data_IF_618772821357
#
_entry.id   IF_618772821357
#
_cell.length_a   1.000
_cell.length_b   1.000
_cell.length_c   1.000
_cell.angle_alpha   90.00
_cell.angle_beta   90.00
_cell.angle_gamma   90.00
#
_symmetry.space_group_name_H-M   'P 1'
#
loop_
_entity.id
_entity.type
_entity.pdbx_description
1 polymer ?
#
# COMPACT_ATOMS: atom_id res chain seq x y z
N UNK A 1 21.55 -1.92 9.95
CA UNK A 1 19.46 -1.03 10.55
C UNK A 1 19.26 -2.56 10.46
N UNK A 2 17.76 -2.64 11.59
CA UNK A 2 16.88 -3.53 11.97
C UNK A 2 15.75 -2.89 11.22
N UNK A 3 15.55 -4.21 10.37
CA UNK A 3 14.21 -4.45 9.56
C UNK A 3 13.97 -5.93 9.61
N UNK A 4 12.69 -5.60 8.94
CA UNK A 4 11.74 -7.22 8.89
C UNK A 4 11.11 -7.05 7.47
N UNK A 5 10.39 -8.35 7.06
CA UNK A 5 9.35 -7.75 6.41
C UNK A 5 8.18 -8.20 6.88
N UNK A 6 7.16 -7.88 6.83
CA UNK A 6 5.60 -8.32 7.01
C UNK A 6 4.93 -8.57 6.07
N UNK A 7 4.62 -9.75 6.12
CA UNK A 7 3.54 -10.51 4.62
C UNK A 7 2.39 -10.06 5.29
N UNK A 8 1.33 -9.32 5.02
CA UNK A 8 -0.11 -9.63 5.38
C UNK A 8 -0.51 -10.43 4.60
N UNK A 9 -1.31 -11.14 5.54
CA UNK A 9 -2.17 -13.00 4.99
C UNK A 9 -3.27 -12.88 5.92
N UNK A 10 -4.28 -12.92 5.87
CA UNK A 10 -6.17 -13.41 5.87
C UNK A 10 -5.16 -15.21 6.35
N UNK A 11 -5.91 -15.79 7.19
CA UNK A 11 -5.52 -17.01 7.86
C UNK A 11 -6.29 -17.81 7.30
N UNK A 12 -7.64 -17.39 7.20
CA UNK A 12 -8.20 -18.41 6.32
C UNK A 12 -8.05 -18.64 4.80
N UNK A 13 -7.65 -17.53 4.14
CA UNK A 13 -7.03 -17.81 2.85
C UNK A 13 -6.17 -19.34 2.85
N UNK A 14 -6.31 -20.21 3.09
CA UNK A 14 -5.25 -21.53 2.58
C UNK A 14 -4.83 -21.75 1.58
N UNK A 15 -5.49 -20.87 0.35
CA UNK A 15 -4.99 -21.18 -0.79
C UNK A 15 -3.54 -20.37 -1.05
N UNK A 16 -3.48 -19.13 -0.15
CA UNK A 16 -2.54 -18.57 -0.29
C UNK A 16 -1.34 -18.80 0.10
N UNK A 17 -1.96 -19.54 1.45
CA UNK A 17 -0.90 -20.30 2.31
C UNK A 17 0.46 -20.70 1.97
N UNK A 18 0.26 -21.92 1.11
CA UNK A 18 1.84 -22.03 0.49
C UNK A 18 2.69 -20.98 -0.66
N UNK A 19 2.27 -20.13 -0.68
CA UNK A 19 2.50 -19.44 -1.88
C UNK A 19 3.69 -18.26 -0.95
N UNK A 20 2.73 -17.82 0.40
CA UNK A 20 3.55 -16.93 1.58
C UNK A 20 4.41 -18.00 2.00
N UNK A 21 4.43 -19.12 2.51
CA UNK A 21 5.47 -20.38 2.97
C UNK A 21 6.45 -19.97 1.77
N UNK A 22 6.58 -19.92 0.64
CA UNK A 22 7.52 -20.09 -0.22
C UNK A 22 8.12 -18.78 -0.67
N UNK A 23 7.42 -17.52 -0.27
CA UNK A 23 7.63 -16.07 -0.55
C UNK A 23 8.90 -15.70 0.65
N UNK A 24 8.24 -16.30 2.24
CA UNK A 24 9.10 -15.82 3.42
C UNK A 24 10.50 -16.21 2.94
N UNK A 25 10.70 -17.85 2.57
CA UNK A 25 12.28 -18.50 2.25
C UNK A 25 13.00 -17.97 1.14
N UNK A 26 12.21 -17.16 0.14
CA UNK A 26 12.64 -16.52 -1.22
C UNK A 26 12.86 -14.70 -0.56
N UNK A 27 12.56 -13.88 0.45
CA UNK A 27 12.81 -12.58 0.85
C UNK A 27 14.71 -12.82 0.81
N UNK A 28 15.14 -11.29 0.82
CA UNK A 28 16.35 -11.24 1.29
C UNK A 28 16.40 -10.84 2.73
N UNK A 29 15.51 -10.80 3.25
CA UNK A 29 15.22 -10.26 5.02
C UNK A 29 14.25 -11.12 5.39
N UNK A 30 14.48 -11.15 6.82
CA UNK A 30 13.96 -11.89 7.72
C UNK A 30 12.04 -11.30 7.42
N UNK A 31 11.18 -12.76 7.23
CA UNK A 31 9.77 -12.10 7.29
C UNK A 31 9.11 -12.89 7.57
N UNK A 32 8.02 -12.77 8.04
CA UNK A 32 6.78 -13.23 9.22
C UNK A 32 5.73 -13.32 8.25
N UNK A 33 4.36 -13.79 8.52
CA UNK A 33 3.46 -13.42 8.22
C UNK A 33 2.55 -12.69 9.56
N UNK A 34 2.19 -11.11 9.28
CA UNK A 34 1.18 -10.76 9.97
C UNK A 34 -0.15 -10.89 9.85
N UNK A 35 -0.94 -11.37 10.64
CA UNK A 35 -2.05 -11.83 10.49
C UNK A 35 -2.89 -10.03 10.00
N UNK A 36 -4.03 -10.61 8.86
CA UNK A 36 -4.48 -9.21 8.46
C UNK A 36 -5.83 -9.47 9.84
N UNK A 37 -6.15 -8.37 9.21
CA UNK A 37 -7.58 -7.58 9.71
C UNK A 37 -8.59 -8.58 8.93
N UNK A 38 -9.89 -9.03 9.88
CA UNK A 38 -10.81 -9.62 8.68
C UNK A 38 -12.17 -9.19 8.91
N UNK A 39 -12.51 -8.80 7.90
CA UNK A 39 -13.95 -8.07 7.54
C UNK A 39 -14.98 -8.53 8.24
N UNK A 40 -15.13 -10.15 7.96
CA UNK A 40 -16.06 -10.72 8.58
C UNK A 40 -15.82 -10.91 10.28
N UNK A 41 -15.11 -10.57 11.10
CA UNK A 41 -14.95 -10.10 12.44
C UNK A 41 -14.84 -8.69 12.91
N UNK A 42 -15.31 -7.68 12.01
CA UNK A 42 -15.88 -6.37 12.18
C UNK A 42 -16.93 -6.00 12.43
N UNK A 43 -17.05 -5.48 13.65
CA UNK A 43 -18.25 -4.95 14.17
C UNK A 43 -18.87 -3.61 13.73
N UNK A 44 -20.26 -3.67 13.65
CA UNK A 44 -20.47 -2.10 13.13
C UNK A 44 -19.85 -1.22 13.83
N UNK A 45 -19.30 -1.05 15.57
CA UNK A 45 -19.15 0.15 15.65
C UNK A 45 -17.51 0.41 15.81
N UNK A 46 -16.76 -0.91 15.54
CA UNK A 46 -15.56 -0.66 15.14
C UNK A 46 -15.04 -0.22 13.66
N UNK A 47 -15.97 -0.28 12.78
CA UNK A 47 -16.33 0.44 11.37
C UNK A 47 -16.21 1.89 11.83
N UNK A 48 -17.45 2.24 12.51
CA UNK A 48 -17.65 3.91 12.95
C UNK A 48 -16.63 4.14 13.48
N UNK A 49 -15.79 3.75 14.17
CA UNK A 49 -14.80 4.38 14.91
C UNK A 49 -13.80 4.32 14.22
N UNK A 50 -13.36 4.21 13.02
CA UNK A 50 -11.93 4.20 12.04
C UNK A 50 -12.52 4.78 11.09
N UNK A 51 -13.30 4.86 10.11
CA UNK A 51 -14.01 4.77 8.87
C UNK A 51 -15.26 6.39 9.32
N UNK A 52 -15.23 7.37 8.31
CA UNK A 52 -16.47 7.95 8.22
C UNK A 52 -16.21 8.67 7.04
N UNK A 53 -17.95 8.86 6.20
CA UNK A 53 -17.60 9.72 5.26
C UNK A 53 -17.21 11.11 4.77
N UNK A 54 -16.01 11.27 3.78
CA UNK A 54 -15.90 12.71 3.52
C UNK A 54 -15.26 14.02 4.21
N UNK A 55 -14.22 12.52 5.26
CA UNK A 55 -13.21 13.53 6.16
C UNK A 55 -12.45 14.20 5.85
N UNK A 56 -12.21 14.84 4.10
CA UNK A 56 -10.91 15.08 3.73
C UNK A 56 -11.32 15.69 2.15
N UNK A 57 -11.07 16.57 2.07
CA UNK A 57 -10.97 17.31 0.90
C UNK A 57 -9.61 16.69 -0.35
N UNK A 58 -9.98 16.47 -1.35
CA UNK A 58 -11.11 16.32 -2.47
C UNK A 58 -11.98 15.21 -1.99
N UNK A 59 -13.06 15.34 -1.46
CA UNK A 59 -14.18 14.22 -1.30
C UNK A 59 -14.02 13.37 -2.07
N UNK A 60 -14.15 11.57 -1.28
CA UNK A 60 -13.69 10.61 -2.79
C UNK A 60 -15.51 10.00 -2.75
N UNK A 61 -15.70 9.52 -3.83
CA UNK A 61 -16.80 9.29 -4.18
C UNK A 61 -17.75 8.29 -3.80
N UNK A 62 -16.87 7.67 -3.39
CA UNK A 62 -17.44 5.73 -3.05
C UNK A 62 -17.31 5.68 -1.44
N UNK A 63 -18.10 4.64 -1.21
CA UNK A 63 -18.24 4.72 0.20
C UNK A 63 -17.35 3.15 0.25
N UNK A 64 -16.63 2.82 1.03
CA UNK A 64 -15.76 1.33 1.01
C UNK A 64 -16.24 0.23 2.04
N UNK A 65 -16.44 -0.65 0.87
CA UNK A 65 -16.78 -1.75 1.76
C UNK A 65 -15.83 -2.16 2.59
N UNK A 66 -16.58 -3.52 3.56
CA UNK A 66 -15.70 -3.49 4.69
C UNK A 66 -14.72 -4.08 4.55
N UNK A 67 -14.39 -5.16 3.54
CA UNK A 67 -12.99 -5.28 3.10
C UNK A 67 -11.82 -4.32 2.58
N UNK A 68 -12.18 -3.21 2.22
CA UNK A 68 -11.36 -1.95 2.06
C UNK A 68 -11.21 -1.42 3.47
N UNK A 69 -12.02 -1.81 4.64
CA UNK A 69 -11.71 -0.68 5.64
C UNK A 69 -10.86 -1.73 6.16
N UNK A 70 -11.16 -3.19 5.97
CA UNK A 70 -10.43 -4.26 6.69
C UNK A 70 -9.20 -3.93 6.27
N UNK A 71 -8.84 -3.70 4.73
CA UNK A 71 -7.09 -3.89 4.27
C UNK A 71 -6.50 -2.71 4.57
N UNK A 72 -7.25 -1.33 4.68
CA UNK A 72 -6.60 -0.15 5.37
C UNK A 72 -6.18 -1.07 6.48
N UNK A 73 -6.73 -1.24 7.66
CA UNK A 73 -6.72 -1.78 8.80
C UNK A 73 -5.46 -2.89 9.34
N UNK A 74 -5.25 -3.33 7.97
CA UNK A 74 -4.13 -4.15 8.38
C UNK A 74 -2.95 -3.61 7.45
N UNK A 75 -2.74 -2.52 7.01
CA UNK A 75 -2.17 -1.80 6.74
C UNK A 75 -1.41 -1.04 7.90
N UNK A 76 -2.57 -0.10 8.81
CA UNK A 76 -2.39 0.23 9.90
C UNK A 76 -1.39 -0.35 11.02
N UNK A 77 -1.98 -2.06 11.48
CA UNK A 77 -1.26 -3.57 12.03
C UNK A 77 -0.12 -3.09 11.31
N UNK A 78 0.58 -3.40 10.34
CA UNK A 78 2.10 -4.04 9.65
C UNK A 78 2.70 -2.02 10.06
N UNK A 79 2.10 -0.65 9.88
CA UNK A 79 3.04 0.25 10.28
C UNK A 79 2.89 0.39 12.18
N UNK A 80 2.05 -0.12 12.71
CA UNK A 80 1.85 -0.13 14.20
C UNK A 80 3.42 -1.35 14.96
N UNK A 81 3.49 -2.10 14.16
CA UNK A 81 4.14 -3.16 14.40
C UNK A 81 5.35 -2.94 14.31
N UNK A 82 5.45 -2.06 13.06
CA UNK A 82 7.13 -1.50 12.82
C UNK A 82 7.81 -0.74 13.83
N UNK A 83 6.69 0.54 14.45
CA UNK A 83 6.82 1.53 15.42
C UNK A 83 7.13 0.72 17.09
N UNK A 84 6.05 -0.36 17.35
CA UNK A 84 6.12 -1.02 18.57
C UNK A 84 7.13 -2.02 18.82
N UNK A 85 7.95 -2.97 17.43
CA UNK A 85 9.13 -3.39 17.57
C UNK A 85 10.12 -2.72 17.52
N UNK A 86 10.20 -1.24 17.58
CA UNK A 86 11.68 -0.54 17.09
C UNK A 86 11.86 -0.58 16.06
N UNK A 87 11.63 -1.03 14.90
CA UNK A 87 12.35 -1.35 14.10
C UNK A 87 12.67 0.06 13.05
N UNK A 88 13.95 0.07 12.15
CA UNK A 88 14.22 1.33 11.42
C UNK A 88 13.31 1.07 10.47
N UNK A 89 13.05 0.36 9.81
CA UNK A 89 12.06 0.23 8.42
C UNK A 89 11.74 -1.15 8.66
N UNK A 90 10.27 -1.53 7.96
CA UNK A 90 9.62 -2.67 7.64
C UNK A 90 9.26 -2.90 6.07
N UNK A 91 9.61 -4.32 5.63
CA UNK A 91 9.11 -4.05 4.53
C UNK A 91 7.40 -4.92 4.53
N UNK A 92 6.28 -4.39 3.79
CA UNK A 92 5.05 -4.71 4.27
C UNK A 92 4.80 -5.67 2.78
N UNK A 93 4.16 -6.23 2.70
CA UNK A 93 4.05 -6.97 1.60
C UNK A 93 2.35 -7.73 1.21
N UNK A 94 1.62 -7.79 0.04
CA UNK A 94 0.46 -8.55 0.09
C UNK A 94 0.58 -9.71 -0.10
N UNK A 95 0.17 -10.80 0.46
CA UNK A 95 -0.37 -12.22 0.85
C UNK A 95 -0.57 -12.69 -1.34
N UNK A 96 -0.74 -11.49 -2.18
CA UNK A 96 -0.98 -12.37 -3.71
C UNK A 96 0.49 -11.41 -4.36
N UNK A 97 1.51 -11.17 -3.97
CA UNK A 97 2.99 -10.72 -4.41
C UNK A 97 3.78 -11.62 -4.54
N UNK A 98 4.42 -11.75 -5.59
CA UNK A 98 5.60 -12.53 -6.19
C UNK A 98 6.56 -11.66 -6.46
N UNK A 99 7.94 -12.14 -6.21
CA UNK A 99 9.26 -11.29 -6.23
C UNK A 99 9.94 -11.94 -7.98
N UNK A 100 10.82 -10.95 -8.63
CA UNK A 100 11.66 -11.68 -9.79
C UNK A 100 13.48 -12.00 -8.47
N UNK A 101 13.55 -13.23 -8.17
CA UNK A 101 13.85 -12.99 -7.30
C UNK A 101 15.54 -12.48 -7.13
N UNK A 102 16.56 -12.49 -8.57
CA UNK A 102 17.74 -11.54 -8.15
C UNK A 102 17.53 -9.85 -8.40
N UNK A 103 16.71 -9.25 -9.59
CA UNK A 103 16.83 -8.30 -9.57
C UNK A 103 15.70 -7.62 -8.19
N UNK A 104 15.23 -8.20 -7.67
CA UNK A 104 14.36 -8.00 -6.96
C UNK A 104 15.44 -7.56 -5.56
N UNK A 105 16.15 -8.83 -5.13
CA UNK A 105 17.51 -8.75 -4.25
C UNK A 105 17.87 -7.47 -4.61
N UNK A 106 18.42 -7.08 -5.59
CA UNK A 106 19.52 -6.11 -5.90
C UNK A 106 18.59 -4.61 -5.77
N UNK A 107 17.38 -4.47 -6.25
CA UNK A 107 16.70 -3.30 -5.78
C UNK A 107 16.16 -3.20 -4.31
N UNK A 108 16.18 -4.01 -3.56
CA UNK A 108 15.62 -3.82 -2.12
C UNK A 108 16.66 -3.84 -1.22
N UNK A 109 18.17 -4.29 -1.50
CA UNK A 109 19.58 -3.72 -1.43
C UNK A 109 19.97 -2.04 -1.29
N UNK A 110 19.23 -1.93 -2.22
CA UNK A 110 19.36 0.10 -3.01
C UNK A 110 18.66 0.59 -2.17
N UNK A 111 16.98 -0.07 -2.19
CA UNK A 111 16.52 0.81 -1.23
C UNK A 111 16.81 0.62 0.38
N UNK A 112 17.27 -0.39 0.53
CA UNK A 112 17.35 -0.75 2.20
C UNK A 112 18.78 0.39 2.91
N UNK A 113 19.86 0.65 1.70
CA UNK A 113 21.04 1.70 1.82
C UNK A 113 20.53 3.07 1.83
N UNK A 114 19.44 3.40 0.61
CA UNK A 114 19.04 5.00 0.43
C UNK A 114 17.79 5.33 1.84
N UNK A 115 16.98 4.32 2.08
CA UNK A 115 16.02 4.78 3.08
C UNK A 115 16.16 5.46 4.27
N UNK A 116 15.26 6.79 4.52
CA UNK A 116 15.34 7.62 5.45
C UNK A 116 14.54 7.65 6.51
N UNK A 117 14.21 7.35 7.96
CA UNK A 117 13.65 7.29 9.22
C UNK A 117 11.92 7.75 8.03
N UNK A 118 12.02 8.80 7.74
CA UNK A 118 10.59 9.64 7.31
C UNK A 118 10.23 8.87 5.86
N UNK A 119 10.57 8.34 4.98
CA UNK A 119 10.50 7.59 3.75
C UNK A 119 9.61 6.46 3.50
N UNK A 120 8.89 6.37 2.87
CA UNK A 120 7.68 5.21 2.20
C UNK A 120 8.35 5.15 0.79
N UNK A 121 8.92 3.85 0.66
CA UNK A 121 9.62 3.51 -1.06
C UNK A 121 8.69 2.06 -1.44
N UNK A 122 7.64 2.88 -2.42
CA UNK A 122 6.75 1.83 -3.11
C UNK A 122 7.47 0.74 -4.16
N UNK A 123 6.69 -0.42 -4.13
CA UNK A 123 7.60 -1.37 -5.23
C UNK A 123 6.26 -1.55 -6.48
N UNK A 124 6.34 -0.52 -7.45
CA UNK A 124 5.18 -0.82 -7.81
C UNK A 124 5.06 -2.40 -8.50
N UNK A 125 3.97 -2.64 -9.45
CA UNK A 125 3.68 -3.87 -9.99
C UNK A 125 3.53 -3.82 -11.68
N UNK A 126 3.84 -2.13 -12.00
CA UNK A 126 3.14 -1.87 -13.07
C UNK A 126 3.96 0.00 -13.23
N UNK A 127 4.35 -0.04 -14.95
CA UNK A 127 4.81 1.74 -14.82
C UNK A 127 3.95 2.37 -15.08
N UNK A 128 3.33 2.46 -14.23
CA UNK A 128 2.34 3.95 -14.59
C UNK A 128 2.35 5.23 -14.92
N UNK A 129 3.61 5.64 -15.35
CA UNK A 129 3.93 6.70 -16.20
C UNK A 129 4.19 7.23 -14.80
N UNK A 130 4.70 6.97 -14.28
CA UNK A 130 5.54 7.75 -12.60
C UNK A 130 6.87 8.30 -13.42
N UNK A 131 6.35 10.19 -12.73
CA UNK A 131 7.65 10.49 -13.54
C UNK A 131 8.09 11.40 -12.16
N UNK A 132 9.94 11.85 -12.48
CA UNK A 132 9.97 12.14 -11.11
C UNK A 132 11.77 12.39 -11.07
N UNK A 133 12.59 12.83 -9.84
CA UNK A 133 13.74 12.55 -9.79
C UNK A 133 14.45 11.55 -9.12
N UNK A 134 15.45 10.91 -9.80
CA UNK A 134 16.04 9.64 -9.18
C UNK A 134 16.70 10.25 -8.08
N UNK A 135 16.51 9.57 -6.58
CA UNK A 135 17.53 10.13 -5.17
C UNK A 135 18.17 9.20 -5.32
N UNK A 136 18.70 8.05 -5.32
CA UNK A 136 19.48 6.88 -5.82
C UNK A 136 19.42 5.84 -7.00
N UNK A 137 20.83 5.49 -7.29
CA UNK A 137 21.03 4.68 -8.41
C UNK A 137 21.60 3.48 -7.88
N UNK A 138 21.87 2.79 -8.36
CA UNK A 138 22.47 1.21 -8.57
C UNK A 138 22.79 1.01 -9.98
N UNK A 139 23.47 0.86 -10.87
CA UNK A 139 23.35 0.04 -12.14
C UNK A 139 22.02 0.44 -13.51
N UNK A 140 20.84 -0.62 -12.99
CA UNK A 140 19.59 -0.71 -13.73
C UNK A 140 18.60 -0.58 -12.31
N UNK A 141 18.78 -0.51 -11.41
CA UNK A 141 18.29 -0.18 -10.24
C UNK A 141 18.20 1.34 -9.77
N UNK A 142 16.99 2.21 -9.52
CA UNK A 142 16.69 3.21 -8.70
C UNK A 142 15.80 3.46 -7.74
N UNK A 143 15.48 3.99 -6.81
CA UNK A 143 14.87 4.98 -5.95
C UNK A 143 14.11 6.46 -6.54
N UNK A 144 13.12 6.42 -6.81
CA UNK A 144 12.58 8.14 -7.74
C UNK A 144 11.53 8.43 -6.55
N UNK A 145 11.78 9.62 -6.70
CA UNK A 145 10.64 10.53 -5.62
C UNK A 145 9.57 11.33 -6.95
N UNK A 146 8.48 10.50 -7.21
CA UNK A 146 7.40 10.47 -8.04
C UNK A 146 6.61 12.54 -7.63
N UNK A 147 6.26 13.37 -8.76
CA UNK A 147 6.02 14.17 -9.03
C UNK A 147 4.25 14.01 -8.35
N UNK A 148 3.84 12.74 -8.75
CA UNK A 148 2.36 11.93 -7.97
C UNK A 148 2.88 10.83 -7.67
N UNK A 149 2.83 10.22 -6.58
CA UNK A 149 2.75 8.80 -6.30
C UNK A 149 1.56 8.42 -7.33
N UNK A 150 1.65 7.06 -7.51
CA UNK A 150 0.87 6.12 -8.26
C UNK A 150 0.16 5.35 -7.46
N UNK A 151 -0.42 4.39 -7.72
CA UNK A 151 -1.53 3.15 -6.62
C UNK A 151 -1.10 1.70 -6.47
N UNK A 152 -1.54 1.37 -5.63
CA UNK A 152 -0.59 0.07 -5.42
C UNK A 152 -0.25 -0.20 -4.11
N UNK A 153 -0.66 -1.33 -3.29
CA UNK A 153 -0.68 -1.48 -1.71
C UNK A 153 0.16 -3.02 -1.77
N UNK A 154 0.72 -3.30 -2.77
CA UNK A 154 1.24 -4.17 -3.12
C UNK A 154 2.51 -4.55 -2.38
N UNK A 155 3.68 -4.25 -2.49
CA UNK A 155 4.63 -4.07 -1.51
C UNK A 155 5.31 -2.42 -1.56
N UNK A 156 5.80 -2.26 0.06
CA UNK A 156 6.17 -0.73 0.41
C UNK A 156 6.98 -1.36 1.24
N UNK A 157 8.77 -0.82 1.15
CA UNK A 157 9.25 -0.68 2.24
C UNK A 157 9.09 0.94 2.85
N UNK A 158 8.81 0.83 4.23
CA UNK A 158 7.98 1.47 5.31
C UNK A 158 9.05 2.32 6.55
N UNK A 159 9.66 3.33 6.28
CA UNK A 159 10.30 3.93 7.43
C UNK A 159 9.91 3.82 8.60
N UNK A 160 10.30 3.98 10.01
CA UNK A 160 9.58 3.55 11.35
C UNK A 160 9.01 5.75 11.36
N UNK A 161 9.41 6.46 10.98
CA UNK A 161 8.79 7.92 11.29
C UNK A 161 7.86 7.77 10.57
N UNK A 162 8.44 7.55 8.95
CA UNK A 162 6.93 7.23 8.01
C UNK A 162 5.55 6.52 8.74
N UNK A 163 5.79 5.32 8.98
CA UNK A 163 4.88 4.76 9.90
C UNK A 163 4.02 5.46 11.29
N UNK A 164 4.70 5.87 12.08
CA UNK A 164 3.99 6.87 12.86
C UNK A 164 3.74 7.92 12.42
N UNK A 165 3.50 8.66 11.52
CA UNK A 165 3.10 9.69 10.94
C UNK A 165 1.57 9.28 10.08
N UNK A 166 1.90 8.25 9.32
CA UNK A 166 1.25 7.20 8.96
C UNK A 166 -0.38 7.29 9.63
N UNK A 167 0.60 6.16 10.89
CA UNK A 167 -0.92 5.82 12.02
C UNK A 167 -1.36 7.12 12.40
N UNK A 168 -1.17 8.00 12.99
CA UNK A 168 -1.23 9.34 13.32
C UNK A 168 -2.57 10.18 12.40
N UNK A 169 -2.04 10.28 10.99
CA UNK A 169 -2.51 11.10 9.92
C UNK A 169 -3.83 10.07 9.49
N UNK A 170 -3.96 8.85 9.91
CA UNK A 170 -4.94 7.77 9.12
C UNK A 170 -6.08 6.98 10.34
N UNK A 171 -5.67 7.80 11.96
CA UNK A 171 -6.46 7.23 12.91
C UNK A 171 -8.04 7.32 12.36
N UNK A 172 -8.21 8.28 11.62
CA UNK A 172 -9.83 7.86 10.80
C UNK A 172 -9.30 7.98 9.49
N UNK A 173 -10.46 7.43 8.12
CA UNK A 173 -10.14 7.63 7.08
C UNK A 173 -11.56 7.56 6.84
N UNK A 174 -11.17 8.37 5.50
CA UNK A 174 -12.93 8.06 4.54
C UNK A 174 -12.58 8.03 2.83
N UNK A 175 -11.37 6.91 2.72
CA UNK A 175 -11.47 6.40 1.53
C UNK A 175 -10.21 5.35 1.72
N UNK A 176 -9.59 4.27 0.59
CA UNK A 176 -8.52 3.35 0.63
C UNK A 176 -7.46 3.90 1.08
N UNK A 177 -6.99 2.93 1.38
CA UNK A 177 -4.81 2.80 1.73
C UNK A 177 -4.13 3.69 0.67
N UNK A 178 -4.57 3.19 -0.87
CA UNK A 178 -3.40 3.62 -1.70
C UNK A 178 -3.94 4.85 -2.22
N UNK A 179 -5.18 5.34 -2.23
CA UNK A 179 -5.50 6.63 -2.30
C UNK A 179 -5.02 7.43 -0.83
N UNK A 180 -5.21 7.25 -0.11
CA UNK A 180 -4.42 8.47 1.03
C UNK A 180 -2.98 8.21 1.19
N UNK A 181 -2.48 7.22 0.62
CA UNK A 181 -0.42 7.57 0.73
C UNK A 181 -0.24 8.82 -0.41
N UNK A 182 -1.29 8.62 -1.59
CA UNK A 182 -0.86 10.04 -2.26
C UNK A 182 -1.42 11.29 -1.94
N UNK A 183 -2.16 11.40 -0.14
CA UNK A 183 -2.59 12.48 -0.10
C UNK A 183 -1.48 12.89 0.79
N UNK A 184 -0.18 13.33 0.35
CA UNK A 184 0.90 13.85 0.86
C UNK A 184 0.80 15.38 2.06
N UNK A 185 -0.41 16.26 1.61
CA UNK A 185 -0.61 16.67 2.56
C UNK A 185 -1.41 16.48 3.79
N UNK A 186 -1.78 15.19 4.18
CA UNK A 186 -2.12 14.85 5.53
C UNK A 186 -1.20 13.71 6.27
N UNK A 187 -0.21 13.49 5.72
CA UNK A 187 1.08 13.28 6.17
C UNK A 187 2.78 13.96 5.98
N UNK A 188 3.71 13.71 6.46
CA UNK A 188 5.18 13.99 5.94
C UNK A 188 5.70 13.12 5.65
N UNK A 189 5.35 11.99 5.91
CA UNK A 189 6.08 10.92 4.87
C UNK A 189 6.33 11.07 3.63
N UNK A 190 7.75 11.01 2.85
CA UNK A 190 8.20 11.02 1.66
C UNK A 190 7.99 10.07 0.89
N UNK A 191 7.02 10.04 0.35
CA UNK A 191 7.22 9.03 -0.48
C UNK A 191 7.40 8.91 -2.10
N UNK A 192 8.09 7.40 -1.93
CA UNK A 192 9.34 7.00 -3.44
C UNK A 192 8.76 6.01 -3.97
N UNK A 193 9.30 5.47 -5.32
CA UNK A 193 9.03 4.38 -6.26
C UNK A 193 10.60 4.03 -6.52
N UNK A 194 10.41 2.70 -6.03
CA UNK A 194 11.51 1.70 -6.48
C UNK A 194 11.50 1.50 -8.31
N UNK A 195 12.69 1.22 -8.80
CA UNK A 195 12.44 1.10 -10.42
C UNK A 195 13.79 0.00 -10.88
N UNK A 196 13.63 -1.06 -11.19
CA UNK A 196 12.95 -1.42 -12.34
C UNK A 196 11.20 -1.73 -11.50
N UNK A 197 10.46 -2.46 -12.42
CA UNK A 197 9.23 -3.62 -12.07
C UNK A 197 10.46 -4.80 -11.66
N UNK A 198 9.92 -5.41 -10.39
CA UNK A 198 10.60 -6.33 -10.52
C UNK A 198 9.54 -7.38 -9.23
N UNK A 199 8.39 -7.10 -8.94
CA UNK A 199 7.67 -7.79 -8.86
C UNK A 199 6.08 -7.60 -9.61
N UNK A 200 5.42 -8.65 -9.11
CA UNK A 200 4.10 -9.07 -9.57
C UNK A 200 2.75 -9.76 -8.96
N UNK A 201 1.39 -9.54 -9.33
CA UNK A 201 0.67 -10.16 -8.56
C UNK A 201 0.44 -11.58 -9.07
N UNK A 202 0.44 -12.58 -8.45
CA UNK A 202 0.15 -14.16 -9.02
C UNK A 202 -1.70 -13.91 -9.18
N UNK A 203 -1.37 -14.26 -10.73
CA UNK A 203 -2.85 -14.43 -11.14
C UNK A 203 -3.42 -15.72 -10.63
N UNK A 204 -5.19 -15.16 -10.25
CA UNK A 204 -5.62 -15.90 -9.58
C UNK A 204 -6.45 -17.09 -10.52
N UNK A 205 -5.51 -18.42 -10.70
CA UNK A 205 -6.42 -19.60 -10.90
C UNK A 205 -6.80 -20.40 -9.33
N UNK A 206 -6.71 -19.24 -8.57
CA UNK A 206 -7.46 -19.93 -7.02
C UNK A 206 -8.59 -19.49 -6.63
N UNK A 207 -8.94 -18.25 -7.43
CA UNK A 207 -10.12 -17.65 -7.03
C UNK A 207 -10.18 -15.72 -7.20
N UNK A 208 -9.75 -15.35 -7.93
CA UNK A 208 -9.90 -13.84 -9.01
C UNK A 208 -11.30 -13.33 -8.28
N UNK A 209 -11.93 -12.04 -7.49
CA UNK A 209 -12.87 -11.17 -7.56
C UNK A 209 -13.74 -12.06 -6.81
N UNK A 210 -13.51 -12.89 -5.48
CA UNK A 210 -15.19 -12.89 -4.50
C UNK A 210 -15.28 -11.31 -4.34
N UNK A 211 -16.43 -11.36 -4.74
CA UNK A 211 -17.41 -10.14 -4.64
C UNK A 211 -16.91 -8.90 -5.71
N UNK A 212 -16.98 -9.21 -7.32
CA UNK A 212 -17.96 -9.08 -8.08
C UNK A 212 -18.93 -9.51 -7.67
N UNK A 213 -20.38 -8.47 -6.74
CA UNK A 213 -21.86 -8.69 -6.61
C UNK A 213 -21.96 -8.43 -8.15
N UNK A 214 -22.94 -9.81 -8.41
CA UNK A 214 -23.82 -9.55 -9.22
C UNK A 214 -24.74 -8.83 -9.11
N UNK A 215 -24.78 -8.10 -9.79
CA UNK A 215 -26.22 -6.82 -9.49
C UNK A 215 -26.04 -5.39 -9.08
N UNK A 216 -24.74 -5.15 -9.84
CA UNK A 216 -24.53 -3.57 -9.78
C UNK A 216 -25.41 -3.45 -11.01
N UNK A 217 -26.49 -2.38 -10.81
CA UNK A 217 -27.23 -1.27 -11.65
C UNK A 217 -26.19 -0.83 -12.71
N UNK A 218 -26.20 -0.29 -13.66
CA UNK A 218 -25.60 -0.03 -14.95
C UNK A 218 -25.31 1.31 -14.55
N UNK A 219 -26.13 2.28 -13.78
CA UNK A 219 -25.53 3.65 -13.36
C UNK A 219 -25.13 3.74 -12.41
N UNK A 220 -24.39 2.70 -11.64
CA UNK A 220 -23.30 2.40 -10.68
C UNK A 220 -22.04 1.83 -11.54
N UNK A 221 -22.04 1.75 -12.49
CA UNK A 221 -20.99 0.99 -13.26
C UNK A 221 -20.65 2.13 -13.98
N UNK A 222 -21.68 2.92 -14.33
CA UNK A 222 -21.23 4.41 -15.34
C UNK A 222 -20.59 5.36 -14.56
N UNK A 223 -21.52 5.76 -13.22
CA UNK A 223 -21.04 6.33 -11.82
C UNK A 223 -19.50 6.46 -11.35
N UNK A 224 -18.92 5.20 -11.56
CA UNK A 224 -17.77 4.82 -11.02
C UNK A 224 -16.95 5.33 -12.66
N UNK A 225 -17.16 4.91 -13.64
CA UNK A 225 -16.31 5.29 -14.84
C UNK A 225 -15.78 6.59 -15.13
N UNK A 226 -16.84 7.49 -14.73
CA UNK A 226 -17.25 8.96 -14.56
C UNK A 226 -16.40 9.27 -13.49
N UNK A 227 -16.73 9.13 -11.88
CA UNK A 227 -16.01 9.79 -10.68
C UNK A 227 -15.08 9.41 -10.24
N UNK A 228 -14.19 8.21 -11.17
CA UNK A 228 -12.83 8.00 -10.61
C UNK A 228 -12.16 9.14 -11.45
N UNK A 229 -12.23 8.83 -12.55
CA UNK A 229 -11.00 10.01 -13.43
C UNK A 229 -11.22 11.56 -13.32
N UNK A 230 -12.39 11.82 -12.76
CA UNK A 230 -12.41 13.49 -12.13
C UNK A 230 -11.77 13.26 -10.77
N UNK A 231 -12.14 12.29 -9.83
CA UNK A 231 -11.33 12.14 -8.57
C UNK A 231 -10.04 12.50 -8.77
N UNK A 232 -9.47 11.62 -9.62
CA UNK A 232 -7.99 11.55 -9.92
C UNK A 232 -7.55 12.38 -10.58
N UNK A 233 -8.19 13.94 -11.13
CA UNK A 233 -7.93 15.08 -11.87
C UNK A 233 -7.96 15.70 -10.93
N UNK A 234 -9.07 15.99 -10.00
CA UNK A 234 -9.25 16.55 -8.63
C UNK A 234 -8.13 16.68 -7.67
N UNK A 235 -7.70 15.12 -7.89
CA UNK A 235 -6.49 14.97 -6.18
C UNK A 235 -4.96 15.59 -6.91
N UNK A 236 -5.01 15.38 -8.54
CA UNK A 236 -3.72 15.98 -9.47
C UNK A 236 -3.77 17.27 -9.17
N UNK A 237 -5.06 18.59 -9.32
CA UNK A 237 -4.72 19.62 -9.05
C UNK A 237 -4.64 20.03 -7.49
N UNK A 238 -5.37 19.34 -6.76
CA UNK A 238 -5.08 19.30 -4.77
C UNK A 238 -4.21 19.38 -4.58
N UNK A 239 -3.23 18.43 -5.03
CA UNK A 239 -1.46 17.89 -4.58
C UNK A 239 -0.47 19.09 -5.25
N UNK A 240 -0.94 19.57 -6.55
CA UNK A 240 -0.47 20.86 -6.50
C UNK A 240 -0.27 22.30 -6.17
N UNK A 241 -1.38 22.25 -5.34
CA UNK A 241 -1.68 23.65 -4.76
C UNK A 241 -1.74 23.36 -2.94
N UNK A 242 -1.06 21.99 -2.85
CA UNK A 242 -0.39 21.99 -1.54
C UNK A 242 0.97 21.78 -1.40
N UNK A 243 1.70 21.90 -2.31
CA UNK A 243 3.61 21.44 -2.61
C UNK A 243 3.79 22.92 -1.70
N UNK A 244 3.96 22.32 -0.35
CA UNK A 244 4.42 23.35 0.73
C UNK A 244 6.06 22.69 0.94
#
# INVERSE_FOLDING_TARGET
>A
MKTAALIIHLKRATKRGEHVEKLIKRLPIKAEILNAVDAMNMTPGEIDAVYARSLRKPYYPFELRPSEIACFQSHRKAWATIVERNLDAGLVIEDDVDIDDGPFAEQLALALEAIQPGDYIRFPRWTRGEHGTDIARNGTCSIMQPRLPGLGMQMQLVGREAAAELLKATERFDRPVDTTIQMRWLHTARILSARPITIREIDFDLGGTVVQGKNKSFGARLKREILRPYYRVALNLYSRTRRT
#
